data_IF_051291253686
#
_entry.id   IF_051291253686
#
_cell.length_a   1.000
_cell.length_b   1.000
_cell.length_c   1.000
_cell.angle_alpha   90.00
_cell.angle_beta   90.00
_cell.angle_gamma   90.00
#
_symmetry.space_group_name_H-M   'P 1'
#
loop_
_entity.id
_entity.type
_entity.pdbx_description
1 polymer ?
#
# COMPACT_ATOMS: atom_id res chain seq x y z
N UNK A 1 29.30 3.46 -58.06
CA UNK A 1 30.10 4.59 -57.11
C UNK A 1 31.58 4.84 -57.22
N UNK A 2 32.08 3.88 -56.04
CA UNK A 2 33.79 3.82 -56.32
C UNK A 2 34.29 3.21 -57.25
N UNK A 3 33.83 2.19 -58.18
CA UNK A 3 34.79 1.26 -59.00
C UNK A 3 34.69 2.32 -60.76
N UNK A 4 33.12 2.84 -61.07
CA UNK A 4 32.23 3.28 -62.01
C UNK A 4 32.83 4.55 -61.88
N UNK A 5 31.68 5.70 -61.49
CA UNK A 5 31.83 6.82 -60.95
C UNK A 5 33.00 7.47 -60.11
N UNK A 6 34.14 6.70 -59.93
CA UNK A 6 35.36 7.11 -59.56
C UNK A 6 35.57 8.10 -57.95
N UNK A 7 34.25 8.01 -57.30
CA UNK A 7 33.79 9.22 -56.28
C UNK A 7 34.90 8.20 -55.28
N UNK A 8 35.15 9.62 -54.39
CA UNK A 8 35.92 9.63 -53.13
C UNK A 8 34.57 8.67 -51.90
N UNK A 9 35.56 8.24 -50.89
CA UNK A 9 34.55 8.04 -49.75
C UNK A 9 34.06 8.71 -49.08
N UNK A 10 34.21 9.54 -49.06
CA UNK A 10 33.42 11.30 -48.77
C UNK A 10 32.05 11.07 -49.15
N UNK A 11 32.82 11.05 -50.46
CA UNK A 11 30.77 11.19 -51.27
C UNK A 11 30.11 10.31 -51.45
N UNK A 12 30.97 9.41 -51.32
CA UNK A 12 29.90 7.93 -51.35
C UNK A 12 29.34 7.68 -49.90
N UNK A 13 30.49 7.96 -48.69
CA UNK A 13 29.52 8.24 -47.39
C UNK A 13 27.91 9.09 -47.26
N UNK A 14 28.72 10.53 -47.73
CA UNK A 14 27.21 11.19 -47.76
C UNK A 14 26.09 10.54 -48.55
N UNK A 15 26.35 10.32 -49.70
CA UNK A 15 25.35 9.81 -51.03
C UNK A 15 24.60 8.50 -50.45
N UNK A 16 25.22 8.23 -49.75
CA UNK A 16 24.77 6.25 -48.77
C UNK A 16 24.00 6.45 -47.28
N UNK A 17 24.55 7.82 -46.53
CA UNK A 17 24.24 7.86 -45.41
C UNK A 17 25.15 7.07 -44.46
N UNK A 18 26.14 6.29 -45.02
CA UNK A 18 27.15 5.77 -44.05
C UNK A 18 28.28 6.18 -43.86
N UNK A 19 28.70 5.75 -42.83
CA UNK A 19 30.34 6.45 -42.15
C UNK A 19 30.90 6.24 -43.08
N UNK A 20 32.07 7.34 -43.07
CA UNK A 20 33.71 7.02 -44.13
C UNK A 20 34.12 5.43 -43.99
N UNK A 21 34.21 5.21 -43.00
CA UNK A 21 34.69 3.89 -41.99
C UNK A 21 34.39 2.68 -42.84
N UNK A 22 32.45 2.41 -42.91
CA UNK A 22 32.08 1.71 -43.18
C UNK A 22 32.31 1.88 -44.74
N UNK A 23 32.32 2.51 -45.59
CA UNK A 23 32.28 2.90 -46.72
C UNK A 23 34.22 2.15 -47.00
N UNK A 24 34.65 3.17 -46.28
CA UNK A 24 36.11 2.44 -46.68
C UNK A 24 36.52 0.81 -46.87
N UNK A 25 35.84 0.42 -45.30
CA UNK A 25 36.10 -1.47 -45.20
C UNK A 25 35.05 -2.46 -46.31
N UNK A 26 34.39 -1.54 -46.92
CA UNK A 26 33.41 -1.89 -47.77
C UNK A 26 33.96 -2.51 -49.14
N UNK A 27 35.12 -1.06 -49.64
CA UNK A 27 35.17 -0.71 -50.45
C UNK A 27 36.83 -1.85 -50.22
N UNK A 28 37.70 -2.22 -49.35
CA UNK A 28 38.50 -2.52 -48.98
C UNK A 28 38.41 -3.97 -49.24
N UNK A 29 37.27 -4.71 -48.76
CA UNK A 29 36.81 -6.24 -49.04
C UNK A 29 36.65 -6.54 -50.52
N UNK A 30 35.95 -5.55 -50.54
CA UNK A 30 35.74 -5.48 -52.36
C UNK A 30 36.96 -6.18 -53.19
N UNK A 31 38.00 -5.24 -52.86
CA UNK A 31 39.61 -5.15 -53.90
C UNK A 31 40.19 -6.25 -53.27
N UNK A 32 40.10 -6.87 -51.95
CA UNK A 32 40.88 -8.01 -51.43
C UNK A 32 40.13 -8.91 -51.93
N UNK A 33 38.65 -9.13 -52.65
CA UNK A 33 38.34 -10.26 -53.16
C UNK A 33 38.11 -9.99 -55.03
N UNK A 34 39.00 -9.08 -55.39
CA UNK A 34 39.57 -8.94 -56.83
C UNK A 34 38.23 -8.49 -57.45
N UNK A 35 37.12 -7.84 -56.74
CA UNK A 35 35.74 -7.14 -57.39
C UNK A 35 35.77 -6.45 -58.43
N UNK A 36 35.53 -6.02 -59.48
CA UNK A 36 35.86 -5.01 -60.09
C UNK A 36 34.00 -4.40 -60.93
N UNK A 37 34.35 -3.38 -61.59
CA UNK A 37 32.67 -3.08 -62.64
C UNK A 37 33.20 -3.15 -63.85
N UNK A 38 31.98 -3.83 -64.41
CA UNK A 38 31.21 -4.29 -63.88
C UNK A 38 31.21 -5.54 -63.32
N UNK A 39 29.94 -6.19 -61.89
CA UNK A 39 30.15 -7.11 -61.41
C UNK A 39 29.67 -8.37 -62.35
N UNK A 40 30.18 -9.87 -62.49
CA UNK A 40 30.16 -10.81 -63.31
C UNK A 40 28.53 -11.56 -63.32
N UNK A 41 27.86 -11.56 -64.20
CA UNK A 41 26.59 -11.66 -64.17
C UNK A 41 25.99 -13.00 -63.19
N UNK A 42 27.07 -13.78 -63.21
CA UNK A 42 26.33 -15.24 -61.68
C UNK A 42 26.93 -14.61 -60.08
N UNK A 43 26.60 -13.37 -60.05
CA UNK A 43 27.13 -12.80 -58.88
C UNK A 43 25.68 -11.23 -58.70
N UNK A 44 25.07 -12.52 -57.87
CA UNK A 44 23.82 -12.39 -57.29
C UNK A 44 23.99 -11.41 -55.73
N UNK A 45 23.23 -10.99 -55.29
CA UNK A 45 23.16 -9.96 -54.30
C UNK A 45 23.53 -11.30 -52.67
N UNK A 46 23.19 -11.99 -52.47
CA UNK A 46 23.20 -13.42 -51.88
C UNK A 46 24.97 -13.62 -51.97
N UNK A 47 24.88 -14.21 -53.23
CA UNK A 47 26.51 -14.14 -53.55
C UNK A 47 27.36 -13.13 -53.15
N UNK A 48 27.13 -12.21 -53.36
CA UNK A 48 28.03 -10.96 -52.88
C UNK A 48 28.02 -10.19 -51.80
N UNK A 49 27.00 -10.87 -51.02
CA UNK A 49 27.03 -10.92 -49.59
C UNK A 49 27.94 -11.50 -48.83
N UNK A 50 27.48 -13.02 -49.06
CA UNK A 50 28.29 -14.29 -48.86
C UNK A 50 30.22 -14.27 -49.15
N UNK A 51 29.81 -13.81 -50.06
CA UNK A 51 31.78 -13.04 -50.56
C UNK A 51 32.48 -12.20 -50.08
N UNK A 52 31.52 -10.94 -49.66
CA UNK A 52 31.72 -9.94 -48.41
C UNK A 52 32.04 -9.94 -47.13
N UNK A 53 31.33 -10.67 -46.74
CA UNK A 53 30.98 -10.70 -45.06
C UNK A 53 31.17 -12.26 -44.94
N UNK A 54 32.25 -12.48 -44.58
CA UNK A 54 32.75 -14.11 -44.04
C UNK A 54 32.25 -14.65 -42.56
N UNK A 55 30.46 -14.09 -42.52
CA UNK A 55 30.02 -14.86 -41.42
C UNK A 55 29.48 -15.56 -41.17
N UNK A 56 29.24 -16.57 -42.64
CA UNK A 56 28.04 -17.77 -42.86
C UNK A 56 29.14 -19.02 -42.62
N UNK A 57 30.49 -19.05 -42.73
CA UNK A 57 31.63 -20.52 -42.48
C UNK A 57 31.62 -20.24 -41.27
N UNK A 58 31.54 -19.51 -40.60
CA UNK A 58 31.96 -19.32 -39.35
C UNK A 58 30.70 -20.10 -38.30
N UNK A 59 29.76 -19.92 -38.35
CA UNK A 59 28.76 -20.31 -38.01
C UNK A 59 28.22 -22.04 -37.65
N UNK A 60 28.45 -22.38 -39.09
CA UNK A 60 28.46 -24.07 -39.23
C UNK A 60 29.55 -24.73 -38.62
N UNK A 61 30.43 -23.94 -37.47
CA UNK A 61 31.45 -24.64 -36.74
C UNK A 61 31.46 -25.24 -35.47
N UNK A 62 30.07 -23.79 -35.05
CA UNK A 62 29.80 -24.07 -34.01
C UNK A 62 28.67 -25.05 -33.27
N UNK A 63 28.12 -25.33 -32.32
CA UNK A 63 27.02 -25.95 -31.96
C UNK A 63 26.02 -25.40 -31.84
N UNK A 64 24.68 -24.40 -32.05
CA UNK A 64 23.69 -23.68 -31.22
C UNK A 64 23.53 -24.36 -29.81
N UNK A 65 23.52 -24.09 -28.88
CA UNK A 65 22.88 -24.02 -28.00
C UNK A 65 21.15 -24.16 -27.60
N UNK A 66 20.63 -25.41 -27.27
CA UNK A 66 19.23 -25.21 -27.04
C UNK A 66 18.85 -24.03 -25.86
N UNK A 67 18.62 -22.74 -26.35
CA UNK A 67 18.64 -21.55 -25.05
C UNK A 67 16.88 -21.69 -24.72
N UNK A 68 16.17 -22.49 -25.49
CA UNK A 68 14.67 -22.79 -24.76
C UNK A 68 15.23 -23.43 -23.15
N UNK A 69 15.75 -24.66 -23.35
CA UNK A 69 15.88 -25.81 -22.62
C UNK A 69 16.89 -25.27 -21.47
N UNK A 70 17.75 -24.00 -21.73
CA UNK A 70 18.79 -23.27 -20.40
C UNK A 70 17.94 -22.16 -19.97
N UNK A 71 16.70 -21.78 -20.54
CA UNK A 71 16.11 -20.84 -20.01
C UNK A 71 15.33 -21.30 -19.06
N UNK A 72 14.97 -23.12 -19.25
CA UNK A 72 14.18 -23.34 -18.29
C UNK A 72 14.76 -23.96 -17.13
N UNK A 73 16.31 -24.72 -17.05
CA UNK A 73 16.78 -25.01 -16.13
C UNK A 73 17.52 -24.08 -15.13
N UNK A 74 17.86 -22.96 -15.63
CA UNK A 74 17.75 -21.68 -14.87
C UNK A 74 17.22 -21.17 -13.76
N UNK A 75 15.88 -21.93 -14.07
CA UNK A 75 14.69 -21.79 -12.87
C UNK A 75 14.29 -22.59 -11.99
N UNK A 76 15.90 -23.51 -11.96
CA UNK A 76 16.02 -24.54 -10.81
C UNK A 76 16.67 -23.81 -9.50
N UNK A 77 16.62 -23.91 -8.27
CA UNK A 77 17.46 -23.59 -7.87
C UNK A 77 19.06 -24.16 -8.01
N UNK A 78 20.10 -23.14 -7.41
CA UNK A 78 21.02 -23.50 -7.57
C UNK A 78 21.68 -23.60 -9.33
N UNK A 79 20.82 -23.72 -10.08
CA UNK A 79 21.52 -23.90 -11.59
C UNK A 79 21.99 -22.24 -12.21
N UNK A 80 23.50 -22.46 -12.17
CA UNK A 80 23.93 -20.94 -12.78
C UNK A 80 24.05 -20.92 -14.57
N UNK A 81 24.25 -19.67 -14.52
CA UNK A 81 24.98 -20.05 -16.60
C UNK A 81 25.74 -20.44 -16.72
N UNK A 82 26.80 -20.63 -15.80
CA UNK A 82 28.41 -21.43 -16.16
C UNK A 82 28.25 -22.66 -15.80
N UNK A 83 27.11 -23.10 -15.39
CA UNK A 83 27.50 -24.61 -14.75
C UNK A 83 26.66 -24.80 -16.26
N UNK A 84 25.48 -24.19 -16.90
CA UNK A 84 24.76 -25.00 -18.07
C UNK A 84 25.88 -24.47 -19.28
N UNK A 85 26.70 -23.44 -19.33
CA UNK A 85 27.77 -23.60 -20.39
C UNK A 85 28.64 -24.43 -19.99
N UNK A 86 29.23 -25.23 -18.94
CA UNK A 86 30.25 -26.25 -18.91
C UNK A 86 29.87 -27.37 -19.30
N UNK A 87 28.19 -27.84 -19.20
CA UNK A 87 27.59 -28.98 -19.62
C UNK A 87 27.49 -29.01 -21.05
N UNK A 88 27.00 -27.74 -21.69
CA UNK A 88 27.07 -27.76 -23.23
C UNK A 88 28.98 -27.48 -23.92
N UNK A 89 29.55 -27.25 -23.45
CA UNK A 89 30.94 -27.44 -23.45
C UNK A 89 31.12 -28.66 -23.27
N UNK A 90 31.18 -29.55 -22.74
CA UNK A 90 31.79 -30.89 -22.49
C UNK A 90 30.71 -32.08 -23.20
N UNK A 91 29.70 -31.69 -23.55
CA UNK A 91 28.99 -32.34 -24.81
C UNK A 91 29.46 -31.99 -26.28
N UNK A 92 30.17 -30.82 -26.07
CA UNK A 92 30.05 -30.16 -28.12
C UNK A 92 31.47 -30.13 -27.88
N UNK A 93 32.98 -30.54 -26.80
CA UNK A 93 34.00 -30.18 -27.32
C UNK A 93 34.21 -28.86 -27.82
N UNK A 94 35.19 -29.11 -29.35
CA UNK A 94 35.78 -28.13 -29.58
C UNK A 94 34.92 -27.24 -30.54
N UNK A 95 33.07 -27.62 -31.33
CA UNK A 95 32.64 -27.14 -30.99
C UNK A 95 31.47 -26.32 -30.09
N UNK A 96 32.29 -26.01 -29.25
CA UNK A 96 31.40 -25.26 -28.36
C UNK A 96 31.36 -23.79 -28.34
N UNK A 97 30.90 -22.84 -28.38
CA UNK A 97 31.10 -21.65 -27.85
C UNK A 97 31.79 -21.09 -26.40
N UNK A 98 32.62 -20.08 -26.53
CA UNK A 98 33.47 -19.84 -25.15
C UNK A 98 32.13 -19.10 -24.90
N UNK A 99 32.95 -19.16 -23.03
CA UNK A 99 31.51 -18.54 -22.47
C UNK A 99 30.81 -17.25 -22.23
N UNK A 100 32.01 -16.35 -22.97
CA UNK A 100 31.26 -14.70 -23.43
C UNK A 100 30.17 -14.80 -24.12
N UNK A 101 30.74 -15.79 -25.28
CA UNK A 101 29.64 -15.76 -26.48
C UNK A 101 28.51 -16.63 -26.32
N UNK A 102 28.51 -17.75 -25.70
CA UNK A 102 27.40 -18.07 -25.38
C UNK A 102 26.07 -17.26 -24.18
N UNK A 103 27.42 -16.62 -23.34
CA UNK A 103 25.93 -15.56 -22.67
C UNK A 103 25.49 -14.22 -23.92
N UNK A 104 25.99 -14.06 -24.43
CA UNK A 104 25.76 -12.83 -25.41
C UNK A 104 24.37 -13.73 -26.08
N UNK A 105 24.59 -14.53 -26.59
CA UNK A 105 23.80 -15.66 -27.43
C UNK A 105 22.32 -15.94 -26.45
N UNK A 106 22.55 -15.90 -25.12
CA UNK A 106 21.32 -16.60 -24.24
C UNK A 106 21.06 -14.74 -24.07
N UNK A 107 21.72 -14.37 -23.77
CA UNK A 107 21.12 -12.64 -23.19
C UNK A 107 19.74 -12.15 -24.39
N UNK A 108 20.65 -12.46 -25.92
CA UNK A 108 19.99 -12.08 -26.92
C UNK A 108 18.35 -12.93 -27.16
N UNK A 109 18.68 -14.25 -26.78
CA UNK A 109 17.24 -15.30 -26.51
C UNK A 109 16.34 -14.63 -25.73
N UNK A 110 16.83 -14.54 -24.10
CA UNK A 110 16.50 -13.92 -23.46
C UNK A 110 15.43 -12.77 -23.68
N UNK A 111 16.30 -11.86 -24.42
CA UNK A 111 15.72 -10.09 -24.56
C UNK A 111 14.78 -10.25 -26.02
N UNK A 112 14.69 -11.61 -26.86
CA UNK A 112 13.97 -11.82 -27.90
C UNK A 112 12.18 -12.56 -26.74
N UNK A 113 12.45 -13.49 -25.80
CA UNK A 113 11.70 -14.08 -25.38
C UNK A 113 10.64 -12.93 -23.86
N UNK A 114 11.07 -11.68 -23.69
CA UNK A 114 10.98 -10.74 -22.88
C UNK A 114 10.14 -9.78 -23.94
N UNK A 115 9.69 -10.22 -24.38
CA UNK A 115 8.08 -9.42 -25.06
C UNK A 115 7.36 -8.77 -24.04
N UNK A 116 7.24 -7.68 -23.44
CA UNK A 116 6.78 -6.80 -22.38
C UNK A 116 5.68 -6.03 -23.40
N UNK A 117 4.13 -6.29 -23.31
CA UNK A 117 3.16 -5.85 -23.61
C UNK A 117 3.35 -4.22 -22.72
N UNK A 118 3.50 -3.14 -23.52
CA UNK A 118 3.54 -2.35 -22.86
C UNK A 118 2.35 -1.56 -22.31
N UNK A 119 2.24 -1.48 -21.22
CA UNK A 119 1.02 -1.21 -19.86
C UNK A 119 0.86 0.32 -20.61
N UNK A 120 -0.67 0.63 -20.78
CA UNK A 120 -1.32 1.65 -20.69
C UNK A 120 -1.51 2.19 -19.16
N UNK A 121 -0.88 3.12 -19.05
CA UNK A 121 -1.72 3.96 -17.87
C UNK A 121 -2.71 5.17 -18.09
N UNK A 122 -3.45 5.22 -17.50
CA UNK A 122 -4.49 6.03 -18.08
C UNK A 122 -4.30 7.44 -16.88
N UNK A 123 -4.66 8.38 -17.45
CA UNK A 123 -4.66 9.91 -16.60
C UNK A 123 -5.37 9.29 -15.33
N UNK A 124 -4.99 9.89 -14.02
CA UNK A 124 -5.09 10.33 -12.70
C UNK A 124 -5.83 8.53 -12.31
N UNK A 125 -6.14 7.60 -13.28
CA UNK A 125 -6.31 6.28 -12.80
C UNK A 125 -5.33 5.70 -11.16
N UNK A 126 -3.90 5.39 -11.56
CA UNK A 126 -2.89 5.03 -10.82
C UNK A 126 -2.47 5.41 -10.37
N UNK A 127 -1.88 5.21 -8.66
CA UNK A 127 -0.73 5.50 -8.11
C UNK A 127 -0.20 4.17 -7.45
N UNK A 128 1.32 3.61 -7.74
CA UNK A 128 1.84 3.14 -7.24
C UNK A 128 2.72 3.08 -6.03
N UNK A 129 2.30 2.60 -5.13
CA UNK A 129 2.93 3.16 -3.51
C UNK A 129 3.88 1.34 -3.26
N UNK A 130 5.13 2.28 -2.23
CA UNK A 130 5.80 1.24 -2.09
C UNK A 130 7.07 1.58 -0.83
N UNK A 131 7.64 0.87 -0.13
CA UNK A 131 8.92 1.02 0.61
C UNK A 131 9.96 1.07 -0.51
N UNK A 132 10.61 2.07 -0.28
CA UNK A 132 12.46 1.53 -0.73
C UNK A 132 13.03 0.62 -0.44
N UNK A 133 12.92 -0.20 0.47
CA UNK A 133 13.44 -1.27 0.90
C UNK A 133 15.44 -0.39 1.51
N UNK A 134 15.81 0.59 1.08
CA UNK A 134 16.81 0.89 1.61
C UNK A 134 16.39 2.53 2.65
N UNK A 135 16.85 2.23 4.11
CA UNK A 135 16.69 3.19 5.06
C UNK A 135 17.78 4.23 5.14
N UNK A 136 17.62 5.56 5.50
CA UNK A 136 18.92 6.48 5.86
C UNK A 136 18.72 6.70 7.79
N UNK A 137 19.68 6.59 8.27
CA UNK A 137 20.66 6.35 8.80
C UNK A 137 19.83 8.00 9.76
N UNK A 138 19.66 8.18 11.05
CA UNK A 138 19.02 9.54 11.90
C UNK A 138 19.64 9.54 12.85
N UNK A 139 20.49 10.42 13.81
CA UNK A 139 21.49 9.97 14.97
C UNK A 139 19.91 10.82 15.99
N UNK A 140 19.88 10.40 16.66
CA UNK A 140 19.37 11.00 18.26
C UNK A 140 20.45 12.14 18.55
N UNK A 141 20.00 13.05 19.04
CA UNK A 141 21.26 14.47 19.64
C UNK A 141 21.34 14.13 21.03
N UNK A 142 20.83 13.87 21.79
CA UNK A 142 20.81 13.34 23.19
C UNK A 142 21.43 12.12 23.23
N UNK A 143 21.37 10.86 22.71
CA UNK A 143 21.80 9.54 23.60
C UNK A 143 22.66 9.23 22.27
N UNK A 144 23.36 9.61 20.97
CA UNK A 144 24.00 9.47 20.35
C UNK A 144 22.98 8.55 19.41
N UNK A 145 22.36 7.91 19.70
CA UNK A 145 21.85 6.47 18.92
C UNK A 145 21.61 6.93 17.15
N UNK A 146 21.95 5.86 16.98
CA UNK A 146 21.30 5.73 15.33
C UNK A 146 19.76 5.04 14.71
N UNK A 147 19.06 5.66 14.36
CA UNK A 147 18.12 4.53 14.32
C UNK A 147 17.60 4.76 12.82
N UNK A 148 17.49 3.64 12.20
CA UNK A 148 16.98 3.70 10.50
C UNK A 148 15.51 4.17 10.04
N UNK A 149 15.26 5.17 9.27
CA UNK A 149 14.23 5.77 8.82
C UNK A 149 14.03 4.91 7.43
N UNK A 150 12.50 4.45 7.44
CA UNK A 150 11.73 3.38 6.09
C UNK A 150 11.73 4.81 5.30
N UNK A 151 11.61 4.30 4.07
CA UNK A 151 11.67 5.71 2.88
C UNK A 151 10.16 5.08 2.11
N UNK A 152 9.13 5.83 2.23
CA UNK A 152 7.78 5.59 1.95
C UNK A 152 8.07 6.06 0.18
N UNK A 153 7.68 5.76 -0.88
CA UNK A 153 7.70 6.15 -2.52
C UNK A 153 6.22 5.86 -2.91
N UNK A 154 5.92 6.71 -3.91
CA UNK A 154 4.65 6.59 -4.61
C UNK A 154 4.79 7.44 -6.25
N UNK A 155 4.28 6.80 -6.63
CA UNK A 155 4.03 7.56 -8.56
C UNK A 155 2.94 7.26 -9.15
N UNK A 156 2.51 8.21 -9.74
CA UNK A 156 1.50 8.50 -10.97
C UNK A 156 1.98 7.26 -11.79
N UNK A 157 1.12 6.46 -12.36
CA UNK A 157 1.11 5.92 -13.49
C UNK A 157 1.61 6.52 -14.57
N UNK A 158 1.01 7.34 -15.40
CA UNK A 158 0.71 8.28 -16.35
C UNK A 158 2.45 9.18 -16.69
N UNK A 159 2.08 9.97 -15.65
CA UNK A 159 2.92 11.25 -15.34
C UNK A 159 3.86 10.80 -14.78
N UNK A 160 4.41 9.79 -13.99
CA UNK A 160 5.65 9.14 -13.18
C UNK A 160 5.65 10.56 -12.06
N UNK A 161 4.72 11.15 -12.02
CA UNK A 161 4.76 12.31 -10.79
C UNK A 161 5.45 11.61 -9.33
N UNK A 162 6.58 11.50 -8.50
CA UNK A 162 6.82 10.98 -7.78
C UNK A 162 6.70 11.83 -6.52
N UNK A 163 6.45 10.93 -5.52
CA UNK A 163 6.40 11.53 -3.74
C UNK A 163 7.28 10.36 -3.32
N UNK A 164 8.48 11.13 -2.05
CA UNK A 164 8.21 10.50 -0.61
C UNK A 164 8.85 10.87 0.23
N UNK A 165 8.67 10.33 1.55
CA UNK A 165 9.08 10.68 2.69
C UNK A 165 9.70 9.72 3.44
N UNK A 166 10.14 10.00 4.13
CA UNK A 166 10.94 9.39 5.60
C UNK A 166 9.52 8.85 6.92
N UNK A 167 9.70 7.97 7.36
CA UNK A 167 8.94 7.56 8.23
C UNK A 167 9.57 6.32 9.30
N UNK A 168 8.91 6.21 10.68
CA UNK A 168 10.07 5.57 11.41
C UNK A 168 9.98 3.79 11.62
N UNK A 169 8.71 3.58 10.79
CA UNK A 169 8.70 2.40 10.54
C UNK A 169 7.64 2.10 9.59
N UNK A 170 7.33 0.60 9.38
CA UNK A 170 6.33 0.65 8.44
C UNK A 170 4.85 -0.05 8.63
N UNK A 171 4.88 0.19 9.94
CA UNK A 171 3.92 0.01 10.81
C UNK A 171 2.32 0.36 10.24
N UNK A 172 0.94 0.38 10.41
CA UNK A 172 0.07 0.51 10.01
C UNK A 172 -0.65 2.00 9.78
N UNK A 173 0.06 2.66 11.46
CA UNK A 173 -0.22 4.04 11.12
C UNK A 173 0.65 5.05 10.52
N UNK A 174 1.87 4.57 10.44
CA UNK A 174 3.07 5.36 9.27
C UNK A 174 2.51 5.44 8.18
N UNK A 175 1.84 4.08 8.00
CA UNK A 175 1.88 3.74 6.22
C UNK A 175 0.41 4.48 5.81
N UNK A 176 -0.76 4.52 6.45
CA UNK A 176 -1.99 5.55 6.41
C UNK A 176 -1.53 6.82 6.28
N UNK A 177 -0.74 7.28 7.66
CA UNK A 177 0.07 8.34 7.79
C UNK A 177 0.56 8.94 5.89
N UNK A 178 1.59 8.21 5.63
CA UNK A 178 2.02 8.42 4.11
C UNK A 178 1.35 8.74 3.52
N UNK A 179 0.51 7.90 3.24
CA UNK A 179 -1.09 7.59 2.25
C UNK A 179 -1.25 9.08 1.94
N UNK A 180 -2.14 9.68 3.37
CA UNK A 180 -2.69 10.79 3.55
C UNK A 180 -1.56 11.96 3.14
N UNK A 181 -0.28 12.20 3.58
CA UNK A 181 0.32 13.04 3.19
C UNK A 181 0.74 13.04 1.58
N UNK A 182 0.86 12.06 1.14
CA UNK A 182 0.82 11.61 -0.67
C UNK A 182 -0.30 12.29 -1.16
N UNK A 183 -1.53 12.30 -0.53
CA UNK A 183 -2.80 12.78 -1.27
C UNK A 183 -2.72 14.32 -1.14
N UNK A 184 -2.45 14.51 0.42
CA UNK A 184 -1.92 16.48 0.42
C UNK A 184 -1.22 16.53 -0.44
N UNK A 185 -0.04 16.30 -0.66
CA UNK A 185 1.26 16.74 -1.76
C UNK A 185 0.81 16.43 -3.36
N UNK A 186 -0.42 15.26 -3.55
CA UNK A 186 -0.90 15.20 -5.13
C UNK A 186 -2.06 16.39 -5.10
N UNK A 187 -2.51 16.72 -3.99
CA UNK A 187 -3.45 17.59 -4.41
C UNK A 187 -5.10 17.80 -4.77
N UNK A 188 -5.15 15.96 -4.80
CA UNK A 188 -6.46 15.28 -5.95
C UNK A 188 -6.15 13.77 -5.03
N UNK A 189 -7.22 12.99 -5.62
CA UNK A 189 -7.12 11.44 -5.33
C UNK A 189 -7.40 10.67 -6.89
N UNK A 190 -6.13 9.97 -6.45
CA UNK A 190 -5.91 8.63 -7.90
C UNK A 190 -7.00 7.80 -7.81
N UNK A 191 -7.57 7.05 -8.94
CA UNK A 191 -8.77 6.35 -8.72
C UNK A 191 -8.33 4.81 -7.52
N UNK A 192 -7.05 4.54 -8.54
CA UNK A 192 -6.68 2.90 -7.96
C UNK A 192 -5.51 3.28 -7.11
N UNK A 193 -5.64 3.02 -5.96
CA UNK A 193 -3.93 2.57 -4.99
C UNK A 193 -3.29 1.57 -5.17
N UNK A 194 -1.98 1.37 -5.66
CA UNK A 194 -1.50 -0.24 -6.18
C UNK A 194 -0.06 -0.51 -5.41
N UNK A 195 -0.55 -0.83 -3.87
CA UNK A 195 0.90 -1.40 -3.04
C UNK A 195 1.48 -2.31 -3.96
N UNK A 196 2.76 -2.08 -3.46
CA UNK A 196 3.33 -3.92 -4.31
C UNK A 196 2.72 -4.60 -3.18
N UNK A 197 3.08 -4.63 -1.79
CA UNK A 197 2.71 -6.29 -1.13
C UNK A 197 2.12 -5.93 0.42
N UNK A 198 0.53 -5.71 0.00
CA UNK A 198 -0.08 -5.33 1.48
C UNK A 198 0.42 -6.22 2.62
N UNK A 199 1.06 -7.72 2.71
CA UNK A 199 1.05 -7.93 3.43
C UNK A 199 3.26 -7.67 4.28
N UNK A 200 3.64 -7.39 3.06
CA UNK A 200 4.86 -6.29 3.47
C UNK A 200 4.87 -5.33 4.15
N UNK A 201 3.98 -4.67 3.78
CA UNK A 201 3.76 -3.30 4.14
C UNK A 201 3.37 -3.05 5.38
N UNK A 202 2.80 -4.24 6.35
CA UNK A 202 2.11 -4.54 7.34
C UNK A 202 2.95 -5.91 8.32
N UNK A 203 4.78 -5.43 7.84
CA UNK A 203 5.49 -5.84 8.67
C UNK A 203 5.37 -6.67 10.05
N UNK A 204 4.37 -5.90 11.03
CA UNK A 204 4.54 -6.54 12.32
C UNK A 204 2.65 -6.54 12.98
N UNK A 205 1.91 -6.14 11.37
CA UNK A 205 0.34 -6.73 11.44
C UNK A 205 0.43 -8.27 11.48
N UNK A 206 0.28 -8.93 12.49
CA UNK A 206 0.16 -10.34 12.15
C UNK A 206 -0.15 -11.00 11.28
N UNK A 207 0.59 -12.16 10.83
CA UNK A 207 -0.23 -13.22 9.85
C UNK A 207 -1.04 -13.78 9.91
N UNK A 208 -2.27 -13.02 10.33
CA UNK A 208 -4.02 -13.70 10.82
C UNK A 208 -4.68 -12.29 10.78
N UNK A 209 -4.06 -11.16 10.28
CA UNK A 209 -5.60 -10.01 10.95
C UNK A 209 -6.02 -9.48 9.73
N UNK A 210 -7.39 -10.11 9.10
CA UNK A 210 -7.92 -8.87 8.14
C UNK A 210 -8.26 -7.43 8.56
N UNK A 211 -7.52 -7.06 10.00
CA UNK A 211 -8.16 -6.07 10.48
C UNK A 211 -7.48 -4.63 9.50
N UNK A 212 -6.34 -4.86 9.29
CA UNK A 212 -4.95 -3.89 8.59
C UNK A 212 -5.70 -3.81 7.40
N UNK A 213 -6.35 -5.12 6.67
CA UNK A 213 -6.98 -4.32 5.49
C UNK A 213 -8.14 -3.73 5.60
N UNK A 214 -8.89 -4.00 6.35
CA UNK A 214 -10.14 -2.62 7.12
C UNK A 214 -9.64 -1.49 6.96
N UNK A 215 -8.44 -1.55 7.47
CA UNK A 215 -8.12 0.20 8.14
C UNK A 215 -7.76 0.84 6.94
N UNK A 216 -7.00 -0.27 5.92
CA UNK A 216 -6.62 0.64 4.69
C UNK A 216 -7.86 0.86 3.78
N UNK A 217 -8.53 -0.14 3.87
CA UNK A 217 -9.53 0.11 3.01
C UNK A 217 -10.70 1.14 3.57
N UNK A 218 -10.89 1.47 5.08
CA UNK A 218 -11.36 2.72 5.01
C UNK A 218 -10.88 3.79 4.97
N UNK A 219 -9.58 3.73 5.01
CA UNK A 219 -8.97 5.45 4.43
C UNK A 219 -9.28 5.44 2.57
N UNK A 220 -9.00 4.68 2.34
CA UNK A 220 -9.18 4.81 0.71
C UNK A 220 -10.55 5.00 0.21
N UNK A 221 -11.31 4.48 0.95
CA UNK A 221 -13.26 4.96 1.19
C UNK A 221 -13.82 6.40 1.33
N UNK A 222 -13.03 6.70 2.36
CA UNK A 222 -13.11 7.89 2.77
C UNK A 222 -12.79 9.04 1.90
N UNK A 223 -11.48 8.79 1.26
CA UNK A 223 -10.91 9.97 0.02
C UNK A 223 -11.66 9.10 -1.35
N UNK A 224 -12.68 8.45 -1.57
CA UNK A 224 -13.27 7.95 -2.82
C UNK A 224 -12.13 6.96 -3.89
N UNK A 225 -11.27 6.74 -3.20
CA UNK A 225 -10.22 6.14 -4.17
C UNK A 225 -10.64 4.65 -3.55
N UNK A 226 -9.99 3.41 -4.75
CA UNK A 226 -9.98 2.24 -4.63
C UNK A 226 -9.05 1.42 -4.29
N UNK A 227 -8.22 0.49 -3.21
CA UNK A 227 -7.19 -0.17 -3.02
C UNK A 227 -7.07 -1.34 -4.31
N UNK A 228 -6.69 -1.68 -5.26
CA UNK A 228 -5.79 -3.00 -6.11
C UNK A 228 -4.57 -3.35 -5.83
N UNK A 229 -4.20 -4.65 -4.73
CA UNK A 229 -2.76 -5.14 -4.06
C UNK A 229 -2.42 -5.61 -5.82
N UNK A 230 -1.41 -5.19 -6.10
CA UNK A 230 -0.53 -5.99 -6.83
C UNK A 230 -0.49 -7.60 -7.30
N UNK A 231 -1.05 -8.01 -8.50
CA UNK A 231 -0.47 -9.50 -8.75
C UNK A 231 0.12 -10.29 -7.76
N UNK A 232 0.30 -11.06 -7.54
CA UNK A 232 1.27 -11.73 -6.81
C UNK A 232 1.89 -13.08 -8.00
N UNK A 233 3.25 -13.19 -8.45
CA UNK A 233 3.66 -13.72 -9.41
C UNK A 233 3.63 -13.34 -10.82
N UNK A 234 2.96 -12.02 -10.98
CA UNK A 234 3.57 -11.20 -12.37
C UNK A 234 4.88 -10.01 -12.02
N UNK A 235 6.24 -10.24 -11.98
CA UNK A 235 6.65 -8.94 -12.22
C UNK A 235 6.59 -8.03 -13.05
N UNK A 236 5.83 -8.24 -13.84
CA UNK A 236 5.78 -7.10 -15.40
C UNK A 236 4.66 -6.05 -14.69
N UNK A 237 4.27 -6.51 -13.86
CA UNK A 237 2.85 -5.25 -13.00
C UNK A 237 3.62 -4.61 -12.14
N UNK A 238 5.07 -5.23 -11.77
CA UNK A 238 5.77 -4.34 -10.57
C UNK A 238 6.96 -3.62 -11.55
N UNK A 239 7.45 -4.03 -12.50
CA UNK A 239 7.86 -2.83 -13.34
C UNK A 239 8.35 -1.26 -13.02
N UNK A 240 7.39 -1.03 -13.31
CA UNK A 240 6.66 0.80 -13.04
C UNK A 240 7.19 1.06 -11.46
N UNK A 241 6.66 0.33 -10.09
CA UNK A 241 7.29 0.78 -8.99
C UNK A 241 8.18 0.74 -8.96
N UNK A 242 9.34 -0.88 -9.09
CA UNK A 242 10.20 -1.04 -8.83
C UNK A 242 11.42 0.52 -9.64
N UNK A 243 11.01 0.25 -10.90
CA UNK A 243 11.69 1.97 -10.99
C UNK A 243 11.73 3.04 -10.78
N UNK A 244 10.51 3.38 -10.35
CA UNK A 244 10.15 4.55 -9.36
C UNK A 244 11.31 4.63 -7.87
N UNK A 245 11.17 3.54 -7.54
CA UNK A 245 11.86 2.93 -6.14
C UNK A 245 13.09 3.40 -6.62
N UNK A 246 13.55 2.79 -7.54
CA UNK A 246 15.18 2.78 -7.74
C UNK A 246 15.09 4.18 -8.69
N UNK A 247 14.71 5.16 -8.74
CA UNK A 247 14.99 6.55 -9.37
C UNK A 247 14.73 7.16 -7.59
N UNK A 248 14.37 7.06 -6.89
CA UNK A 248 13.82 7.80 -5.80
C UNK A 248 15.37 7.51 -4.71
N UNK A 249 16.18 5.67 -4.98
CA UNK A 249 16.97 5.22 -4.29
C UNK A 249 18.38 6.21 -5.13
N UNK A 250 18.39 6.48 -6.67
CA UNK A 250 19.32 6.99 -7.18
C UNK A 250 19.77 8.47 -7.13
N UNK A 251 18.37 9.04 -7.37
CA UNK A 251 17.92 10.59 -7.26
C UNK A 251 18.17 11.49 -5.80
N UNK A 252 17.61 10.96 -5.12
CA UNK A 252 17.33 11.49 -3.52
C UNK A 252 18.32 10.85 -2.66
N UNK A 253 18.12 9.37 -2.15
CA UNK A 253 19.37 8.51 -1.22
C UNK A 253 20.27 8.96 -1.10
N UNK A 254 20.46 8.77 -2.31
CA UNK A 254 22.01 8.35 -3.23
C UNK A 254 23.03 10.16 -2.69
N UNK A 255 22.19 10.90 -3.16
CA UNK A 255 22.99 12.27 -2.61
C UNK A 255 22.89 12.70 -1.23
N UNK A 256 21.97 12.02 -0.58
CA UNK A 256 21.81 12.27 0.86
C UNK A 256 22.89 11.29 1.83
N UNK A 257 23.46 10.19 1.06
CA UNK A 257 24.52 9.42 1.72
C UNK A 257 25.47 9.74 2.76
N UNK A 258 26.27 11.28 2.03
CA UNK A 258 27.01 11.87 3.03
C UNK A 258 26.31 12.54 4.15
N UNK A 259 25.64 12.65 4.35
CA UNK A 259 24.52 13.68 5.23
C UNK A 259 24.24 13.27 6.55
N UNK A 260 24.75 13.76 7.56
CA UNK A 260 23.79 13.45 8.91
C UNK A 260 22.39 14.16 8.82
N UNK A 261 22.11 13.51 9.55
CA UNK A 261 20.55 14.06 9.83
C UNK A 261 20.19 13.73 11.94
N UNK A 262 19.90 14.74 11.95
CA UNK A 262 19.50 14.47 13.43
C UNK A 262 17.81 14.67 14.40
N UNK A 263 16.92 14.78 12.84
CA UNK A 263 15.37 14.53 13.06
C UNK A 263 14.80 14.14 11.90
N UNK A 264 14.01 13.32 11.99
CA UNK A 264 12.98 12.76 10.69
C UNK A 264 12.43 13.84 10.18
N UNK A 265 12.03 15.41 10.79
CA UNK A 265 11.61 16.41 9.94
C UNK A 265 13.17 16.94 8.90
N UNK A 266 14.31 16.78 9.63
CA UNK A 266 15.20 17.54 8.45
C UNK A 266 15.74 16.46 7.59
N UNK A 267 15.05 15.41 7.98
CA UNK A 267 15.29 14.23 6.76
C UNK A 267 14.33 14.87 5.51
N UNK A 268 12.91 14.33 6.52
CA UNK A 268 11.74 14.61 4.99
C UNK A 268 12.43 16.05 4.58
N UNK A 269 12.74 17.12 5.02
CA UNK A 269 13.05 18.34 4.54
C UNK A 269 14.40 18.72 3.43
N UNK A 270 15.02 17.93 3.77
CA UNK A 270 15.70 17.19 2.31
C UNK A 270 15.27 16.48 1.38
N UNK A 271 14.91 15.32 1.84
CA UNK A 271 13.91 14.56 0.52
C UNK A 271 12.92 15.53 -0.30
N UNK A 272 11.88 16.29 0.55
CA UNK A 272 11.10 17.35 0.02
C UNK A 272 12.15 18.52 -1.31
N UNK A 273 12.98 18.68 -0.61
CA UNK A 273 13.94 19.56 -1.70
C UNK A 273 14.39 19.05 -3.12
N UNK A 274 15.01 17.70 -2.56
CA UNK A 274 15.21 16.79 -4.04
C UNK A 274 14.19 16.02 -4.61
N UNK A 275 12.87 16.10 -4.14
CA UNK A 275 11.71 15.81 -4.35
C UNK A 275 11.29 16.99 -5.62
N UNK A 276 11.41 17.86 -5.63
CA UNK A 276 10.89 18.92 -6.01
C UNK A 276 12.37 19.03 -7.46
N UNK A 277 13.13 18.96 -6.96
CA UNK A 277 14.45 18.99 -8.63
C UNK A 277 14.42 17.59 -9.53
N UNK A 278 13.95 16.50 -8.57
CA UNK A 278 13.21 15.18 -9.34
C UNK A 278 12.28 15.45 -10.31
N UNK A 279 10.93 15.86 -10.09
CA UNK A 279 9.93 16.41 -10.46
C UNK A 279 9.71 17.51 -11.44
N UNK A 280 10.79 18.09 -11.40
CA UNK A 280 10.94 18.87 -12.66
C UNK A 280 12.37 18.84 -13.73
N UNK A 281 12.81 17.70 -13.26
CA UNK A 281 13.94 17.44 -14.69
C UNK A 281 12.83 16.54 -15.14
N UNK A 282 13.74 17.43 -16.99
CA UNK A 282 13.32 16.69 -17.88
C UNK A 282 13.80 15.22 -18.22
N UNK A 283 12.75 15.01 -18.59
CA UNK A 283 12.41 13.65 -19.33
C UNK A 283 13.87 13.29 -20.33
N UNK A 284 14.36 11.84 -20.26
CA UNK A 284 15.50 11.63 -21.31
C UNK A 284 14.82 11.52 -22.67
N UNK A 285 13.45 10.73 -22.97
CA UNK A 285 12.67 10.79 -23.89
C UNK A 285 12.11 11.45 -24.67
N UNK A 286 11.45 11.97 -23.71
CA UNK A 286 9.79 12.53 -23.85
C UNK A 286 9.89 14.09 -23.65
N UNK A 287 8.78 14.92 -24.24
CA UNK A 287 9.09 16.18 -23.98
C UNK A 287 8.95 16.48 -22.67
N UNK A 288 9.01 17.64 -21.92
CA UNK A 288 8.53 17.89 -20.65
C UNK A 288 9.46 17.17 -19.47
N UNK A 289 8.53 17.95 -18.48
CA UNK A 289 8.77 16.75 -17.10
C UNK A 289 7.76 16.30 -16.22
N UNK A 290 8.07 15.45 -15.29
CA UNK A 290 6.83 14.94 -14.29
C UNK A 290 5.86 15.88 -13.76
N UNK A 291 6.24 17.01 -13.39
CA UNK A 291 5.33 17.96 -12.67
C UNK A 291 4.41 18.25 -13.90
N UNK A 292 5.02 18.86 -15.06
CA UNK A 292 3.82 19.51 -16.30
C UNK A 292 3.14 18.38 -16.90
N UNK A 293 3.60 17.07 -16.54
CA UNK A 293 2.69 15.57 -17.33
C UNK A 293 1.78 15.42 -15.57
N UNK A 294 1.73 15.91 -14.81
CA UNK A 294 1.22 15.94 -13.53
C UNK A 294 -0.16 16.90 -13.90
N UNK A 295 0.53 17.96 -14.02
CA UNK A 295 -0.35 19.47 -13.76
C UNK A 295 -1.16 19.05 -15.29
N UNK A 296 -0.78 18.77 -16.45
CA UNK A 296 -1.50 18.39 -17.60
C UNK A 296 -2.65 16.90 -17.90
N UNK A 297 -1.92 16.06 -17.43
CA UNK A 297 -2.62 14.68 -17.48
C UNK A 297 -3.38 13.76 -16.03
N UNK A 298 -2.47 14.09 -15.51
CA UNK A 298 -3.14 13.18 -14.47
C UNK A 298 -4.27 14.46 -13.33
N UNK A 299 -3.65 15.41 -13.08
CA UNK A 299 -4.43 15.87 -12.12
C UNK A 299 -5.74 16.29 -12.34
N UNK A 300 -5.88 16.64 -13.60
CA UNK A 300 -6.96 17.23 -14.60
C UNK A 300 -8.21 16.21 -14.25
N UNK A 301 -7.60 14.80 -14.43
CA UNK A 301 -8.42 13.36 -14.50
C UNK A 301 -8.89 12.60 -12.76
N UNK A 302 -8.17 13.14 -11.98
CA UNK A 302 -8.45 12.77 -10.36
C UNK A 302 -9.13 13.59 -9.54
N UNK A 303 -9.86 12.92 -8.76
CA UNK A 303 -11.05 13.18 -7.45
C UNK A 303 -10.44 14.57 -7.35
N UNK A 304 -11.23 15.14 -6.37
CA UNK A 304 -10.69 16.69 -5.59
C UNK A 304 -10.15 15.73 -4.20
N UNK A 305 -9.36 16.21 -3.24
CA UNK A 305 -9.52 15.75 -1.82
C UNK A 305 -10.77 16.66 -0.71
N UNK A 306 -11.47 15.25 -0.30
CA UNK A 306 -12.94 15.49 0.38
C UNK A 306 -11.84 17.16 1.30
N UNK A 307 -13.40 17.73 1.84
CA UNK A 307 -13.08 18.97 2.77
C UNK A 307 -12.44 18.11 4.23
N UNK A 308 -12.73 17.29 4.79
CA UNK A 308 -11.98 16.67 6.16
C UNK A 308 -10.67 16.12 5.86
N UNK A 309 -9.82 15.74 6.49
CA UNK A 309 -8.60 14.93 6.59
C UNK A 309 -9.18 13.71 7.14
N UNK A 310 -8.57 12.33 6.91
CA UNK A 310 -9.04 11.13 7.38
C UNK A 310 -8.47 11.28 8.68
N UNK A 311 -9.30 10.45 9.94
CA UNK A 311 -8.77 10.30 11.13
C UNK A 311 -8.39 8.89 10.89
N UNK A 312 -7.02 8.70 11.41
CA UNK A 312 -6.63 7.11 11.74
C UNK A 312 -7.71 6.49 12.75
N UNK A 313 -8.01 5.17 12.18
CA UNK A 313 -9.03 4.28 13.26
C UNK A 313 -8.61 3.12 13.22
N UNK A 314 -8.76 2.48 14.08
CA UNK A 314 -8.13 0.94 14.65
C UNK A 314 -9.68 0.04 14.38
N UNK A 315 -9.83 -0.81 13.56
CA UNK A 315 -11.18 -1.93 13.39
C UNK A 315 -10.67 -3.15 14.13
N UNK A 316 -11.97 -3.24 15.42
CA UNK A 316 -11.91 -4.34 15.59
C UNK A 316 -12.93 -5.16 16.06
N UNK A 317 -12.57 -6.85 15.82
CA UNK A 317 -14.02 -7.49 15.89
C UNK A 317 -14.33 -7.53 17.27
N UNK A 318 -15.36 -7.61 17.97
CA UNK A 318 -15.67 -7.73 19.20
C UNK A 318 -17.15 -8.53 19.28
N UNK A 319 -17.26 -9.34 20.37
CA UNK A 319 -18.38 -9.76 21.15
C UNK A 319 -19.09 -9.08 21.87
N UNK A 320 -20.56 -8.75 21.31
CA UNK A 320 -21.49 -8.30 22.47
C UNK A 320 -21.64 -9.01 23.52
N UNK A 321 -21.40 -8.37 24.87
CA UNK A 321 -21.31 -9.30 26.12
C UNK A 321 -23.10 -9.04 26.64
N UNK A 322 -23.13 -10.58 27.70
CA UNK A 322 -24.67 -10.69 27.62
C UNK A 322 -25.19 -9.46 28.47
N UNK A 323 -24.44 -8.27 29.10
CA UNK A 323 -24.50 -6.90 29.38
C UNK A 323 -24.51 -6.03 28.64
N UNK A 324 -25.02 -6.01 27.01
CA UNK A 324 -24.98 -5.19 25.85
C UNK A 324 -23.55 -4.61 25.59
N UNK A 325 -22.50 -4.99 26.16
CA UNK A 325 -21.37 -3.89 26.33
C UNK A 325 -20.67 -4.76 25.25
N UNK A 326 -19.20 -4.77 24.75
CA UNK A 326 -18.08 -4.45 23.77
C UNK A 326 -16.74 -4.19 24.80
N UNK A 327 -15.73 -4.88 24.76
CA UNK A 327 -14.56 -4.23 24.81
C UNK A 327 -13.91 -3.65 24.31
N UNK A 328 -13.47 -2.49 24.05
CA UNK A 328 -12.58 -1.72 23.32
C UNK A 328 -11.42 -1.20 23.97
N UNK A 329 -10.05 -1.23 23.96
CA UNK A 329 -9.14 -0.44 24.92
C UNK A 329 -9.21 -0.87 25.80
N UNK A 330 -9.69 -2.01 26.86
CA UNK A 330 -9.78 -2.40 27.78
C UNK A 330 -10.99 -1.51 28.50
N UNK A 331 -11.83 -0.94 27.71
CA UNK A 331 -13.01 -0.46 28.47
C UNK A 331 -14.34 -0.91 27.84
N UNK A 332 -15.30 -0.99 28.68
CA UNK A 332 -16.40 -1.30 27.97
C UNK A 332 -17.78 -0.60 27.28
N UNK A 333 -18.00 -0.58 26.37
CA UNK A 333 -18.89 0.16 25.74
C UNK A 333 -20.41 -0.92 25.29
N UNK A 334 -21.84 -0.04 25.33
CA UNK A 334 -22.81 -0.32 25.28
C UNK A 334 -23.14 0.30 23.62
N UNK A 335 -23.69 -1.33 23.20
CA UNK A 335 -24.81 -1.40 21.77
C UNK A 335 -26.15 -1.70 21.83
N UNK A 336 -26.92 -1.86 21.12
CA UNK A 336 -28.25 -2.15 21.05
C UNK A 336 -28.34 -3.56 21.79
N UNK A 337 -29.48 -3.79 23.00
CA UNK A 337 -29.41 -5.09 23.66
C UNK A 337 -29.66 -6.11 23.02
N UNK A 338 -30.05 -6.18 21.85
CA UNK A 338 -31.12 -6.81 21.18
C UNK A 338 -29.36 -7.83 19.91
N UNK A 339 -28.38 -7.18 20.41
CA UNK A 339 -27.14 -7.93 19.69
C UNK A 339 -26.43 -8.43 20.38
N UNK A 340 -27.08 -8.99 21.73
CA UNK A 340 -26.53 -9.57 22.45
C UNK A 340 -26.06 -11.13 22.06
N UNK A 341 -24.80 -11.42 22.07
CA UNK A 341 -24.19 -12.71 21.38
C UNK A 341 -23.63 -12.62 20.04
N UNK A 342 -23.70 -11.61 19.72
CA UNK A 342 -23.40 -11.02 18.31
C UNK A 342 -22.28 -10.52 17.67
N UNK A 343 -21.42 -10.54 16.81
CA UNK A 343 -20.28 -9.92 16.65
C UNK A 343 -19.96 -8.68 16.05
N UNK A 344 -19.84 -7.67 16.71
CA UNK A 344 -19.35 -6.30 15.29
C UNK A 344 -18.38 -5.55 15.07
N UNK A 345 -18.08 -4.54 14.72
CA UNK A 345 -16.67 -4.31 14.20
C UNK A 345 -17.10 -3.21 15.13
N UNK A 346 -15.44 -2.37 15.25
CA UNK A 346 -15.69 -1.78 16.19
C UNK A 346 -14.51 -0.47 15.40
N UNK A 347 -14.80 0.45 15.30
CA UNK A 347 -13.60 1.60 15.02
C UNK A 347 -13.61 2.19 15.69
N UNK A 348 -12.00 2.35 16.63
CA UNK A 348 -11.32 3.20 17.42
C UNK A 348 -10.42 4.36 16.72
N UNK A 349 -10.94 5.42 17.38
CA UNK A 349 -10.06 6.72 16.94
C UNK A 349 -9.48 6.91 18.26
N UNK A 350 -8.29 8.47 18.15
CA UNK A 350 -8.10 8.63 19.29
C UNK A 350 -9.28 9.51 19.85
N UNK A 351 -10.32 9.96 20.02
CA UNK A 351 -11.30 10.40 20.55
C UNK A 351 -12.53 9.71 20.70
N UNK A 352 -12.78 8.98 19.72
CA UNK A 352 -14.09 8.41 19.56
C UNK A 352 -13.93 6.73 19.27
N UNK A 353 -14.97 6.09 20.09
CA UNK A 353 -15.28 4.74 19.45
C UNK A 353 -16.75 4.72 19.02
N UNK A 354 -16.72 3.80 17.40
CA UNK A 354 -17.99 3.58 16.71
C UNK A 354 -18.48 1.43 16.54
N UNK A 355 -19.39 1.71 16.99
CA UNK A 355 -20.01 0.20 16.75
C UNK A 355 -20.78 0.17 15.46
N UNK A 356 -20.33 -1.09 14.35
CA UNK A 356 -21.39 -1.37 13.52
C UNK A 356 -21.68 -2.51 13.02
N UNK A 357 -22.78 -3.28 12.73
CA UNK A 357 -23.12 -4.07 12.56
C UNK A 357 -23.86 -4.30 11.24
N UNK A 358 -23.33 -5.03 10.44
CA UNK A 358 -23.30 -5.24 9.11
C UNK A 358 -23.29 -3.98 8.12
N UNK A 359 -22.30 -3.54 8.32
CA UNK A 359 -21.63 -2.09 7.52
C UNK A 359 -22.55 -0.69 7.99
N UNK A 360 -23.75 -0.88 8.94
CA UNK A 360 -24.37 0.19 9.36
C UNK A 360 -23.83 0.62 10.78
N UNK A 361 -23.51 1.76 11.11
CA UNK A 361 -23.40 2.36 12.51
C UNK A 361 -24.11 2.12 13.19
N UNK A 362 -24.26 1.35 14.71
CA UNK A 362 -25.37 1.22 15.80
C UNK A 362 -24.93 2.30 16.64
N UNK A 363 -23.73 2.20 17.44
CA UNK A 363 -23.25 3.38 18.58
C UNK A 363 -22.18 4.14 18.38
N UNK A 364 -22.32 5.05 18.84
CA UNK A 364 -20.91 5.73 19.15
C UNK A 364 -20.23 6.60 20.36
N UNK A 365 -19.64 6.54 20.66
CA UNK A 365 -19.36 7.18 22.26
C UNK A 365 -17.88 7.67 22.38
N UNK A 366 -17.83 8.61 23.39
CA UNK A 366 -16.63 9.39 23.52
C UNK A 366 -15.72 8.05 24.39
N UNK A 367 -14.21 7.47 23.55
CA UNK A 367 -13.27 7.16 23.87
C UNK A 367 -12.83 7.41 25.34
N UNK A 368 -12.67 6.30 26.30
CA UNK A 368 -12.18 6.52 27.57
C UNK A 368 -10.92 5.71 27.80
N UNK A 369 -10.31 6.68 28.40
CA UNK A 369 -9.33 5.75 29.34
C UNK A 369 -9.03 5.04 30.47
N UNK A 370 -10.72 5.40 31.15
CA UNK A 370 -10.43 4.20 31.96
C UNK A 370 -10.78 2.81 31.58
N UNK A 371 -9.76 1.97 32.39
CA UNK A 371 -9.99 0.60 31.74
C UNK A 371 -10.72 0.08 33.07
N UNK A 372 -11.61 -1.24 32.60
CA UNK A 372 -12.34 -2.16 33.34
C UNK A 372 -13.73 -1.13 33.59
N UNK A 373 -13.88 0.14 33.27
CA UNK A 373 -14.99 1.06 33.42
C UNK A 373 -16.16 0.54 32.04
N UNK A 374 -17.49 1.14 32.24
CA UNK A 374 -18.49 0.89 31.65
C UNK A 374 -18.99 2.38 31.58
N UNK A 375 -19.21 2.41 29.73
CA UNK A 375 -19.92 4.05 29.06
C UNK A 375 -21.34 2.71 28.62
N UNK A 376 -22.38 3.47 29.11
CA UNK A 376 -23.50 3.08 29.01
C UNK A 376 -24.50 4.01 28.25
N UNK A 377 -24.93 3.93 27.40
CA UNK A 377 -26.15 4.36 27.07
C UNK A 377 -27.58 4.21 26.99
N UNK A 378 -28.34 4.70 27.17
CA UNK A 378 -29.79 4.55 28.09
C UNK A 378 -30.65 3.66 27.00
N UNK A 379 -30.31 4.09 26.12
CA UNK A 379 -31.14 3.77 24.49
C UNK A 379 -30.67 2.30 24.16
N UNK A 380 -29.31 2.06 24.35
CA UNK A 380 -29.13 0.46 24.19
C UNK A 380 -29.67 -0.51 25.42
N UNK A 381 -30.33 -0.13 26.57
CA UNK A 381 -30.96 -0.71 27.85
C UNK A 381 -31.71 -1.27 27.30
N UNK A 382 -32.38 -3.03 27.71
CA UNK A 382 -33.81 -3.28 27.72
C UNK A 382 -34.59 -2.53 28.61
N UNK A 383 -36.18 -2.57 28.04
CA UNK A 383 -37.33 -1.93 28.42
C UNK A 383 -36.71 -1.82 30.36
N UNK A 384 -36.61 -3.08 31.01
CA UNK A 384 -36.60 -3.25 32.30
C UNK A 384 -35.69 -2.57 33.00
N UNK A 385 -34.51 -2.60 32.09
CA UNK A 385 -33.20 -2.20 32.97
C UNK A 385 -33.25 -0.31 32.84
N UNK A 386 -33.64 0.08 32.08
CA UNK A 386 -33.74 1.50 31.71
C UNK A 386 -35.08 2.46 32.69
N UNK A 387 -36.18 1.12 33.12
CA UNK A 387 -36.74 1.17 34.26
C UNK A 387 -36.09 1.29 35.73
N UNK A 388 -35.25 0.72 35.66
CA UNK A 388 -34.27 0.25 36.99
C UNK A 388 -33.60 1.48 37.45
N UNK A 389 -32.69 1.95 36.31
CA UNK A 389 -32.50 2.76 36.33
C UNK A 389 -32.47 4.16 37.10
N UNK A 390 -34.30 4.17 36.58
CA UNK A 390 -34.87 5.39 37.10
C UNK A 390 -35.15 5.38 38.34
N UNK A 391 -35.01 4.48 38.95
CA UNK A 391 -35.36 4.32 40.35
C UNK A 391 -33.88 4.38 41.60
N UNK A 392 -33.97 5.84 41.97
CA UNK A 392 -33.41 5.99 43.37
C UNK A 392 -34.00 5.93 44.14
N UNK A 393 -33.25 5.77 45.19
CA UNK A 393 -33.79 6.17 46.71
C UNK A 393 -34.66 7.64 46.61
N UNK A 394 -34.43 8.57 46.56
CA UNK A 394 -34.96 9.70 46.35
C UNK A 394 -36.18 9.72 45.85
N UNK A 395 -36.34 9.33 44.36
CA UNK A 395 -37.58 8.59 43.90
C UNK A 395 -38.23 7.60 44.08
N UNK A 396 -38.32 6.90 45.10
CA UNK A 396 -38.97 5.71 45.73
C UNK A 396 -39.45 6.36 47.05
N UNK A 397 -38.86 6.96 47.91
CA UNK A 397 -39.05 7.83 48.67
C UNK A 397 -40.72 8.71 48.43
N UNK A 398 -39.91 9.59 47.05
CA UNK A 398 -40.86 10.82 46.94
C UNK A 398 -42.20 10.24 46.23
N UNK A 399 -42.00 8.86 45.70
CA UNK A 399 -43.60 7.84 45.52
C UNK A 399 -44.09 7.49 46.57
N UNK A 400 -43.63 6.72 47.93
CA UNK A 400 -44.02 6.63 49.01
C UNK A 400 -44.43 8.45 49.92
N UNK A 401 -44.15 8.86 50.05
CA UNK A 401 -44.64 10.49 50.03
C UNK A 401 -45.80 10.30 49.77
N UNK A 402 -46.37 10.77 48.49
CA UNK A 402 -46.73 10.88 47.36
C UNK A 402 -48.44 9.99 48.15
N UNK A 403 -48.28 8.48 48.29
CA UNK A 403 -49.03 8.17 48.71
C UNK A 403 -49.27 8.13 50.77
N UNK A 404 -48.71 8.27 51.32
CA UNK A 404 -49.03 9.01 52.66
C UNK A 404 -47.22 8.95 53.18
N UNK A 405 -47.47 9.16 54.55
CA UNK A 405 -46.09 9.54 55.69
C UNK A 405 -45.56 8.17 55.83
N UNK A 406 -46.44 7.17 56.20
CA UNK A 406 -46.48 5.80 56.87
C UNK A 406 -45.48 5.25 56.13
N UNK A 407 -46.28 4.80 54.40
CA UNK A 407 -45.52 4.70 53.06
C UNK A 407 -44.45 5.38 53.23
N UNK A 408 -43.89 6.24 53.17
CA UNK A 408 -42.75 6.65 53.06
C UNK A 408 -41.75 6.48 54.32
N UNK A 409 -42.11 6.15 55.80
CA UNK A 409 -41.77 5.81 56.73
C UNK A 409 -40.92 4.34 56.53
N UNK A 410 -41.58 3.43 55.75
CA UNK A 410 -41.70 2.10 55.85
C UNK A 410 -40.50 1.85 54.08
N UNK A 411 -40.63 2.70 53.38
CA UNK A 411 -39.82 2.96 52.37
C UNK A 411 -38.36 3.57 52.80
N UNK A 412 -38.19 4.30 53.42
CA UNK A 412 -37.33 4.99 54.31
C UNK A 412 -36.54 3.33 54.96
N UNK A 413 -36.97 2.65 56.19
CA UNK A 413 -36.49 1.79 57.13
C UNK A 413 -35.96 0.71 56.02
N UNK A 414 -36.98 0.14 54.86
CA UNK A 414 -36.03 -0.63 53.64
C UNK A 414 -34.47 -0.33 53.10
N UNK A 415 -34.19 1.11 53.04
CA UNK A 415 -33.31 1.57 52.83
C UNK A 415 -32.57 1.21 53.60
N UNK A 416 -32.57 1.61 55.48
CA UNK A 416 -31.71 2.32 56.21
C UNK A 416 -31.16 0.47 56.96
N UNK A 417 -32.21 -0.13 56.82
CA UNK A 417 -31.66 -1.42 57.30
C UNK A 417 -31.60 -2.54 56.29
N UNK A 418 -30.84 -2.02 55.20
CA UNK A 418 -29.71 -3.22 54.44
C UNK A 418 -28.54 -2.12 53.65
N UNK A 419 -27.59 -2.99 53.75
CA UNK A 419 -26.35 -2.43 53.42
C UNK A 419 -26.04 -1.88 51.95
N UNK A 420 -27.13 -2.09 51.19
CA UNK A 420 -27.30 -1.12 49.97
C UNK A 420 -28.65 -0.58 49.50
N UNK A 421 -28.44 0.34 49.26
CA UNK A 421 -30.36 0.67 49.04
C UNK A 421 -30.56 0.12 48.29
N UNK A 422 -29.92 -0.12 46.92
CA UNK A 422 -30.62 -0.78 45.61
C UNK A 422 -31.25 -2.27 46.56
N UNK A 423 -30.62 -3.12 47.63
CA UNK A 423 -31.06 -4.16 47.70
C UNK A 423 -32.62 -3.95 48.13
N UNK A 424 -33.38 -2.87 48.88
CA UNK A 424 -34.51 -2.27 49.18
C UNK A 424 -35.62 -2.19 48.06
N UNK A 425 -34.92 -1.67 46.40
CA UNK A 425 -35.67 -1.44 45.14
C UNK A 425 -36.84 -2.14 45.10
N UNK A 426 -36.41 -3.71 44.88
CA UNK A 426 -38.11 -5.23 44.64
C UNK A 426 -38.53 -4.96 46.18
N UNK A 427 -38.32 -4.91 47.33
CA UNK A 427 -38.94 -4.71 48.42
C UNK A 427 -40.15 -3.58 47.96
N UNK A 428 -39.52 -1.97 48.23
CA UNK A 428 -39.84 -0.81 48.00
C UNK A 428 -40.94 -0.56 46.25
N UNK A 429 -40.30 -1.13 45.44
CA UNK A 429 -41.71 -1.50 44.23
C UNK A 429 -42.81 -2.08 44.56
N UNK A 430 -42.64 -3.71 45.09
CA UNK A 430 -43.52 -4.02 45.62
C UNK A 430 -44.85 -3.61 45.99
N UNK A 431 -44.26 -2.70 47.28
CA UNK A 431 -44.88 -2.26 48.47
C UNK A 431 -46.01 -0.87 47.43
N UNK A 432 -45.18 -0.23 46.84
CA UNK A 432 -45.71 0.85 46.24
C UNK A 432 -46.79 0.48 45.10
N UNK A 433 -46.32 -0.89 44.51
CA UNK A 433 -47.38 -1.41 43.11
C UNK A 433 -48.49 -2.21 43.95
N UNK A 434 -48.25 -1.94 44.81
CA UNK A 434 -50.04 -2.80 45.78
C UNK A 434 -51.11 -1.40 46.11
N UNK A 435 -50.18 -0.40 45.87
CA UNK A 435 -51.11 1.06 46.20
C UNK A 435 -51.74 1.27 44.80
N UNK A 436 -51.30 1.33 43.20
CA UNK A 436 -51.65 1.36 42.45
C UNK A 436 -53.39 -0.11 41.58
N UNK A 437 -52.57 -1.50 42.40
CA UNK A 437 -53.66 -2.26 42.20
C UNK A 437 -54.66 -2.24 42.87
N UNK A 438 -54.63 -2.00 44.45
CA UNK A 438 -55.44 -2.36 45.45
C UNK A 438 -56.27 -0.96 45.77
N UNK A 439 -55.97 0.72 45.43
CA UNK A 439 -55.93 2.09 45.83
C UNK A 439 -54.83 2.51 46.84
N UNK A 440 -54.94 4.05 46.98
CA UNK A 440 -53.68 4.42 47.93
C UNK A 440 -54.56 4.62 49.13
N UNK A 441 -55.70 4.79 49.59
CA UNK A 441 -56.10 5.02 50.55
C UNK A 441 -56.03 3.66 51.65
N UNK A 442 -55.98 2.19 50.87
CA UNK A 442 -55.96 1.18 51.75
C UNK A 442 -54.60 0.59 51.99
N UNK A 443 -53.49 1.45 51.13
CA UNK A 443 -52.23 1.22 51.55
C UNK A 443 -52.02 2.02 52.61
N UNK A 444 -52.36 3.24 53.10
CA UNK A 444 -52.09 3.88 54.23
C UNK A 444 -52.83 3.03 55.31
N UNK A 445 -54.00 2.71 55.22
CA UNK A 445 -54.63 2.05 56.28
C UNK A 445 -53.61 0.57 56.86
N UNK A 446 -52.77 0.22 55.85
CA UNK A 446 -52.33 -1.05 56.47
C UNK A 446 -50.28 -0.27 57.10
N UNK A 447 -50.18 0.90 56.81
CA UNK A 447 -48.61 1.34 57.17
C UNK A 447 -48.80 1.93 58.49
N UNK A 448 -50.12 1.78 59.51
CA UNK A 448 -50.34 2.07 60.60
C UNK A 448 -50.54 0.73 61.63
N UNK A 449 -50.16 -0.02 61.25
CA UNK A 449 -49.91 -1.34 62.14
C UNK A 449 -48.53 -2.00 62.12
#
# INVERSE_FOLDING_TARGET
MKFEAKLSHERIAAATGLSKGAVTNYVQRAVQKELGWPLPPELDESRLEALLFRQAALREHYVLPDYGVIHQELKRKGVTLQLLWEEYRDANAERAYRYSQFCVHYHEYRDRLARSMRQVHRAGEKVFIDYSGTTMPVIDQRSGEIRHAEIFVATMGASKYTYAEATWTQSLPDWIGSNIRMLEFLGAVPALWIPDNLKSAIKDACRYEPQATSTYEDCARHYGGAILPARPYKPKDKSSVEMSVLVVQRWILARLRNRQFFSLQELNSAIATLLVDLNHRRFKKLPGCRAEAFSTIDRPAMKPLPAMRYQYAEWVKAKVNVDYHVEADRHYYSVPHALVGEHVMVRMTDTGIECFFKGSRLAAHVRSELKGRHTTLPEHMPSAHRKHMKWTPGRLLNWGQNIGPGTRAVVQWQFDNRPHPEQGYRACLGLLNLGKAYGEERQIGRAHV
#
